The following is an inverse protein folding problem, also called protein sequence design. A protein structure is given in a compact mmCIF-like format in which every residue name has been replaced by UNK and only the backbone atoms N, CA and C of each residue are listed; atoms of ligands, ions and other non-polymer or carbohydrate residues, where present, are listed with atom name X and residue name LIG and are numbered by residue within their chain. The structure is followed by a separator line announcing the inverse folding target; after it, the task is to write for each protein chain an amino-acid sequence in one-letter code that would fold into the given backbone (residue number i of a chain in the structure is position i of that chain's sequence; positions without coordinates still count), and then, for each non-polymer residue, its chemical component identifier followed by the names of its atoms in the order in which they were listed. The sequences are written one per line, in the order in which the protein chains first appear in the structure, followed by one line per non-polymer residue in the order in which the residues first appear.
data_IF_600992400533
#
_entry.id   IF_600992400533
#
_cell.length_a   1.000
_cell.length_b   1.000
_cell.length_c   1.000
_cell.angle_alpha   90.00
_cell.angle_beta   90.00
_cell.angle_gamma   90.00
#
_symmetry.space_group_name_H-M   'P 1'
#
loop_
_entity.id
_entity.type
_entity.pdbx_description
1 polymer ?
#
# COMPACT_ATOMS: atom_id res chain seq x y z
N UNK A 1 -16.73 -31.29 14.13
CA UNK A 1 -17.36 -30.36 12.82
C UNK A 1 -18.17 -29.08 13.39
N UNK A 2 -19.87 -29.33 14.30
CA UNK A 2 -20.19 -28.17 14.32
C UNK A 2 -19.48 -27.33 15.88
N UNK A 3 -18.68 -27.38 16.46
CA UNK A 3 -17.72 -26.68 17.24
C UNK A 3 -16.89 -26.24 16.68
N UNK A 4 -16.11 -26.42 15.40
CA UNK A 4 -15.22 -25.91 15.39
C UNK A 4 -15.45 -24.79 14.47
N UNK A 5 -16.68 -25.25 13.35
CA UNK A 5 -16.93 -24.07 12.72
C UNK A 5 -17.87 -23.20 13.75
N UNK A 6 -18.44 -23.13 14.45
CA UNK A 6 -18.71 -22.32 15.71
C UNK A 6 -17.75 -21.45 16.39
N UNK A 7 -16.57 -22.21 16.45
CA UNK A 7 -15.61 -20.88 17.25
C UNK A 7 -14.65 -20.40 15.98
N UNK A 8 -14.36 -20.98 14.88
CA UNK A 8 -13.84 -20.09 13.86
C UNK A 8 -15.09 -19.15 13.13
N UNK A 9 -16.15 -19.50 12.96
CA UNK A 9 -17.18 -17.81 12.78
C UNK A 9 -17.05 -17.07 14.34
N UNK A 10 -16.81 -17.34 15.33
CA UNK A 10 -17.24 -16.66 16.69
C UNK A 10 -15.58 -15.86 16.82
N UNK A 11 -14.50 -16.38 16.24
CA UNK A 11 -12.84 -15.82 16.86
C UNK A 11 -13.30 -14.83 15.04
N UNK A 12 -13.51 -15.00 13.80
CA UNK A 12 -13.65 -14.49 12.82
C UNK A 12 -14.47 -13.17 12.96
N UNK A 13 -15.23 -13.52 13.57
CA UNK A 13 -16.46 -12.31 13.76
C UNK A 13 -16.19 -11.56 15.15
N UNK A 14 -15.67 -11.64 15.98
CA UNK A 14 -15.26 -11.19 17.25
C UNK A 14 -13.70 -10.19 16.27
N UNK A 15 -12.88 -10.85 15.88
CA UNK A 15 -11.39 -9.66 15.40
C UNK A 15 -12.05 -9.02 14.39
N UNK A 16 -12.94 -9.69 13.16
CA UNK A 16 -13.52 -8.36 12.82
C UNK A 16 -14.31 -7.40 13.47
N UNK A 17 -15.17 -7.68 13.86
CA UNK A 17 -16.68 -6.47 14.79
C UNK A 17 -15.45 -5.59 15.76
N UNK A 18 -14.80 -5.92 16.77
CA UNK A 18 -13.85 -5.44 17.20
C UNK A 18 -12.83 -4.08 16.86
N UNK A 19 -12.28 -5.05 15.93
CA UNK A 19 -11.72 -3.74 15.08
C UNK A 19 -12.41 -2.54 14.01
N UNK A 20 -13.56 -3.30 13.97
CA UNK A 20 -14.68 -2.39 13.16
C UNK A 20 -15.29 -1.47 14.27
N UNK A 21 -15.58 -1.73 15.19
CA UNK A 21 -16.05 -0.73 16.23
C UNK A 21 -15.22 0.17 16.80
N UNK A 22 -13.41 -0.37 17.00
CA UNK A 22 -12.68 0.73 16.92
C UNK A 22 -12.19 1.78 15.95
N UNK A 23 -12.37 1.38 14.78
CA UNK A 23 -12.10 1.96 13.62
C UNK A 23 -13.10 2.96 13.71
N UNK A 24 -14.21 2.58 13.44
CA UNK A 24 -15.70 3.85 13.79
C UNK A 24 -15.85 4.54 14.95
N UNK A 25 -15.27 3.91 15.52
CA UNK A 25 -14.91 5.01 17.22
C UNK A 25 -13.84 6.18 17.27
N UNK A 26 -12.65 5.33 16.43
CA UNK A 26 -11.71 5.92 15.80
C UNK A 26 -11.66 7.20 15.29
N UNK A 27 -12.27 6.62 14.06
CA UNK A 27 -12.45 8.17 12.57
C UNK A 27 -13.51 8.47 12.99
N UNK A 28 -14.59 7.79 12.55
CA UNK A 28 -16.09 8.08 12.63
C UNK A 28 -17.10 8.57 13.55
N UNK A 29 -16.83 8.36 14.83
CA UNK A 29 -17.55 8.92 15.99
C UNK A 29 -17.82 10.28 16.02
N UNK A 30 -18.90 10.74 16.62
CA UNK A 30 -19.23 12.43 17.00
C UNK A 30 -17.86 12.36 18.34
N UNK A 31 -17.25 13.23 18.12
CA UNK A 31 -16.45 14.30 19.09
C UNK A 31 -17.38 15.27 19.12
N UNK A 32 -17.61 15.24 20.64
CA UNK A 32 -18.02 16.69 21.35
C UNK A 32 -17.25 18.15 21.06
N UNK A 33 -17.53 18.53 20.62
CA UNK A 33 -16.49 19.81 20.55
C UNK A 33 -16.54 20.50 21.87
N UNK A 34 -15.34 20.29 22.35
CA UNK A 34 -14.72 20.90 23.80
C UNK A 34 -15.01 22.32 23.88
N UNK A 35 -16.60 22.74 24.10
CA UNK A 35 -16.98 23.92 24.56
C UNK A 35 -16.70 24.37 25.89
N UNK A 36 -15.25 24.61 26.66
CA UNK A 36 -14.92 25.67 27.11
C UNK A 36 -14.61 26.56 25.97
N UNK A 37 -14.78 27.57 26.15
CA UNK A 37 -14.37 29.06 26.06
C UNK A 37 -13.80 29.23 27.45
N UNK A 38 -12.68 28.96 27.23
CA UNK A 38 -11.40 29.87 28.34
C UNK A 38 -11.52 31.07 27.81
N UNK A 39 -11.89 32.06 28.64
CA UNK A 39 -12.51 33.31 28.69
C UNK A 39 -11.20 34.29 28.24
N UNK A 40 -10.27 33.60 27.93
CA UNK A 40 -8.95 34.13 27.41
C UNK A 40 -8.58 34.61 25.93
N UNK A 41 -9.46 34.24 26.03
CA UNK A 41 -8.95 34.49 23.70
C UNK A 41 -8.11 34.45 23.24
N UNK A 42 -7.16 33.27 23.61
CA UNK A 42 -6.03 32.88 23.05
C UNK A 42 -6.58 31.90 21.94
N UNK A 43 -5.71 31.93 20.75
CA UNK A 43 -6.44 30.98 19.81
C UNK A 43 -5.62 29.53 19.94
N UNK A 44 -4.37 30.01 20.47
CA UNK A 44 -3.65 29.16 20.66
C UNK A 44 -3.66 27.75 21.42
N UNK A 45 -4.96 27.50 22.30
CA UNK A 45 -5.61 26.27 22.96
C UNK A 45 -6.04 25.21 22.58
N UNK A 46 -6.78 25.59 20.75
CA UNK A 46 -7.28 24.71 20.14
C UNK A 46 -6.29 23.82 19.13
N UNK A 47 -5.00 24.32 19.24
CA UNK A 47 -3.82 23.71 18.15
C UNK A 47 -2.90 23.44 18.31
N UNK A 48 -2.60 22.81 19.33
CA UNK A 48 -1.36 22.08 20.11
C UNK A 48 -1.29 20.94 19.91
N UNK A 49 -1.96 19.94 19.05
CA UNK A 49 -1.43 18.45 18.87
C UNK A 49 -0.01 18.17 18.29
N UNK A 50 0.66 18.11 19.14
CA UNK A 50 2.21 17.89 18.74
C UNK A 50 2.00 16.77 17.67
N UNK A 51 2.81 16.95 16.48
CA UNK A 51 3.12 15.67 15.58
C UNK A 51 4.85 15.75 15.18
N UNK A 52 5.35 14.94 15.18
CA UNK A 52 6.71 14.98 14.75
C UNK A 52 7.33 14.32 13.29
N UNK A 53 7.57 15.27 12.58
CA UNK A 53 7.65 14.46 10.81
C UNK A 53 9.26 12.93 10.99
N UNK A 54 9.62 13.25 12.32
CA UNK A 54 10.73 12.43 12.57
C UNK A 54 10.31 11.00 12.94
N UNK A 55 9.34 11.32 14.00
CA UNK A 55 8.32 10.08 14.18
C UNK A 55 7.31 9.36 13.25
N UNK A 56 7.46 10.31 12.09
CA UNK A 56 6.60 9.38 11.50
C UNK A 56 7.26 8.82 10.19
N UNK A 57 8.56 9.25 9.97
CA UNK A 57 9.84 9.14 8.96
C UNK A 57 10.07 7.47 9.87
N UNK A 58 9.90 7.19 11.13
CA UNK A 58 10.83 6.21 11.57
C UNK A 58 9.91 5.46 11.67
N UNK A 59 8.46 5.50 11.86
CA UNK A 59 7.59 4.44 11.82
C UNK A 59 7.33 3.74 9.91
N UNK A 60 7.17 4.72 9.51
CA UNK A 60 7.34 4.23 8.07
C UNK A 60 7.79 3.28 7.71
N UNK A 61 9.42 3.64 8.01
CA UNK A 61 10.35 2.83 8.09
C UNK A 61 10.36 1.15 8.93
N UNK A 62 10.25 1.42 10.15
CA UNK A 62 10.09 0.33 10.39
C UNK A 62 8.69 -0.80 10.13
N UNK A 63 7.53 -0.19 9.73
CA UNK A 63 6.37 -0.22 9.59
C UNK A 63 6.74 -0.93 7.98
N UNK A 64 7.27 -0.83 7.04
CA UNK A 64 7.91 -1.56 5.93
C UNK A 64 9.06 -2.34 6.08
N UNK A 65 9.74 -2.44 7.19
CA UNK A 65 10.64 -3.67 7.80
C UNK A 65 9.22 -5.23 7.83
N UNK A 66 8.44 -4.70 9.15
CA UNK A 66 7.29 -5.81 9.17
C UNK A 66 6.44 -6.31 7.85
N UNK A 67 6.46 -5.34 6.91
CA UNK A 67 5.66 -5.30 5.76
C UNK A 67 6.50 -6.53 4.68
N UNK A 68 7.92 -6.12 5.13
CA UNK A 68 8.79 -6.78 4.40
C UNK A 68 8.84 -8.79 5.27
N UNK A 69 9.04 -8.29 6.02
CA UNK A 69 8.76 -9.52 7.00
C UNK A 69 7.62 -10.70 6.10
N UNK A 70 6.58 -10.04 6.12
CA UNK A 70 5.34 -10.74 5.82
C UNK A 70 5.55 -11.45 4.19
N UNK A 71 6.15 -10.09 3.67
CA UNK A 71 6.12 -10.25 1.76
C UNK A 71 7.27 -11.58 1.84
N UNK A 72 8.54 -11.80 2.65
CA UNK A 72 9.14 -12.95 2.72
C UNK A 72 9.04 -13.95 2.64
N UNK A 73 7.73 -14.38 3.93
CA UNK A 73 7.73 -15.05 4.81
C UNK A 73 6.36 -15.24 3.94
N UNK A 74 5.22 -15.03 3.45
CA UNK A 74 4.45 -15.49 2.36
C UNK A 74 4.62 -16.30 1.28
N UNK A 75 6.40 -15.58 0.72
CA UNK A 75 6.45 -16.41 -0.41
C UNK A 75 7.30 -17.65 -0.31
N UNK A 76 8.05 -17.92 1.28
CA UNK A 76 8.14 -18.82 1.85
C UNK A 76 7.12 -20.22 2.69
N UNK A 77 5.98 -19.70 2.52
CA UNK A 77 5.35 -20.32 3.24
C UNK A 77 4.38 -21.08 1.91
N UNK A 78 4.27 -20.45 0.90
CA UNK A 78 3.72 -20.54 -0.15
C UNK A 78 4.49 -21.48 -0.78
N UNK A 79 6.16 -21.49 -1.00
CA UNK A 79 6.78 -22.63 -1.68
C UNK A 79 7.04 -23.40 -0.30
N UNK A 80 6.70 -23.53 0.86
CA UNK A 80 6.63 -25.02 1.62
C UNK A 80 5.06 -25.98 1.43
N UNK A 81 3.97 -24.83 1.11
CA UNK A 81 2.72 -25.63 0.52
C UNK A 81 3.17 -26.55 -0.68
N UNK A 82 3.56 -25.30 -1.28
CA UNK A 82 3.64 -26.33 -2.95
C UNK A 82 4.27 -27.85 -2.64
N UNK A 83 5.18 -27.92 -2.03
CA UNK A 83 6.75 -28.83 -1.50
C UNK A 83 5.78 -30.30 -0.69
N UNK A 84 5.15 -29.68 0.30
CA UNK A 84 4.36 -30.63 1.30
C UNK A 84 3.10 -30.96 0.78
N UNK A 85 2.50 -30.64 0.66
CA UNK A 85 0.72 -30.77 -0.40
C UNK A 85 -0.17 -30.77 1.19
N UNK A 86 -0.98 -31.33 1.16
CA UNK A 86 -1.94 -30.92 2.36
C UNK A 86 -1.17 -31.32 3.68
N UNK A 87 -1.00 -30.22 5.09
CA UNK A 87 -0.89 -29.99 5.85
C UNK A 87 -2.39 -30.62 6.65
N UNK A 88 -2.21 -31.90 7.78
CA UNK A 88 -3.26 -31.90 8.34
C UNK A 88 -3.87 -30.99 9.74
N UNK A 89 -4.12 -30.24 9.96
CA UNK A 89 -4.78 -29.65 11.32
C UNK A 89 -3.88 -28.72 11.81
N UNK A 90 -3.32 -27.72 10.89
CA UNK A 90 -2.39 -26.65 11.20
C UNK A 90 -1.13 -26.91 12.07
N UNK A 91 -0.72 -27.83 11.29
CA UNK A 91 0.37 -28.83 11.88
C UNK A 91 2.02 -27.60 11.31
N UNK A 92 1.45 -27.22 10.72
CA UNK A 92 2.27 -25.55 9.67
C UNK A 92 2.14 -24.57 10.81
N UNK A 93 1.01 -24.30 11.89
CA UNK A 93 1.09 -23.24 12.61
C UNK A 93 2.38 -22.57 13.24
N UNK A 94 3.55 -22.90 13.68
CA UNK A 94 4.80 -23.03 13.75
C UNK A 94 5.41 -23.58 13.10
N UNK A 95 5.11 -23.46 11.72
CA UNK A 95 6.63 -23.35 10.49
C UNK A 95 7.13 -22.13 10.77
N UNK A 96 8.95 -22.51 10.31
CA UNK A 96 9.29 -21.62 9.87
C UNK A 96 8.76 -19.87 9.42
N UNK A 97 7.97 -20.21 8.03
CA UNK A 97 7.52 -19.54 7.62
C UNK A 97 6.25 -18.16 8.13
N UNK A 98 5.40 -18.66 8.72
CA UNK A 98 4.27 -18.90 9.96
C UNK A 98 4.89 -17.38 10.97
N UNK A 99 6.18 -17.84 11.45
CA UNK A 99 7.02 -17.44 12.70
C UNK A 99 7.23 -16.56 11.90
N UNK A 100 7.75 -15.97 10.71
CA UNK A 100 8.30 -14.56 9.81
C UNK A 100 7.18 -13.84 9.80
N UNK A 101 6.09 -14.48 10.05
CA UNK A 101 4.74 -13.68 8.87
C UNK A 101 4.46 -12.98 10.38
N UNK A 102 4.16 -13.88 11.02
CA UNK A 102 3.47 -13.64 13.00
C UNK A 102 4.33 -12.48 13.53
N UNK A 103 5.68 -12.42 13.01
CA UNK A 103 7.02 -11.59 13.79
C UNK A 103 6.65 -10.29 12.94
N UNK A 104 6.60 -9.94 11.50
CA UNK A 104 6.43 -8.99 10.48
C UNK A 104 5.05 -8.70 11.32
N UNK A 105 3.93 -8.59 11.81
CA UNK A 105 2.71 -8.42 12.28
C UNK A 105 2.80 -8.01 13.37
N UNK A 106 3.50 -8.52 14.52
CA UNK A 106 3.71 -8.17 16.12
C UNK A 106 4.92 -7.20 16.12
N UNK A 107 5.95 -7.01 14.93
CA UNK A 107 6.81 -6.42 14.85
C UNK A 107 5.89 -4.66 14.40
N UNK A 108 5.06 -4.78 13.13
CA UNK A 108 4.03 -3.69 13.01
C UNK A 108 3.20 -3.03 13.58
N UNK A 109 3.05 -4.11 14.81
CA UNK A 109 2.06 -3.89 15.67
C UNK A 109 2.52 -2.65 17.09
N UNK A 110 3.35 -4.04 17.48
CA UNK A 110 4.01 -3.23 18.80
C UNK A 110 5.19 -1.50 17.93
N UNK A 111 5.56 -1.02 16.90
CA UNK A 111 6.20 0.08 16.08
C UNK A 111 4.65 0.56 16.91
N UNK A 112 3.79 0.25 15.93
CA UNK A 112 2.30 1.27 15.62
C UNK A 112 1.76 1.86 17.09
N UNK A 113 2.07 0.94 18.19
CA UNK A 113 1.38 1.25 19.58
C UNK A 113 2.18 1.72 20.26
N UNK A 114 4.03 1.72 19.91
CA UNK A 114 5.05 2.73 20.17
C UNK A 114 4.96 4.01 19.30
N UNK A 115 4.23 4.39 18.41
CA UNK A 115 3.81 5.52 17.78
C UNK A 115 2.86 6.38 18.58
N UNK A 116 1.60 5.48 18.62
CA UNK A 116 0.37 5.92 19.66
C UNK A 116 1.02 6.44 20.98
N UNK A 117 1.82 5.66 21.59
CA UNK A 117 2.35 6.21 22.84
C UNK A 117 2.96 7.63 22.66
N UNK A 118 3.76 7.63 21.63
CA UNK A 118 4.88 8.76 21.19
C UNK A 118 3.81 10.25 20.89
N UNK A 119 2.50 9.60 20.18
CA UNK A 119 1.99 10.94 20.16
C UNK A 119 0.56 10.96 21.62
N UNK A 120 0.69 10.16 22.44
CA UNK A 120 -0.14 10.17 23.45
C UNK A 120 0.50 11.10 24.36
N UNK A 121 1.39 10.52 24.85
CA UNK A 121 2.63 10.88 26.04
C UNK A 121 2.63 12.81 25.99
N UNK A 122 3.02 13.13 25.27
CA UNK A 122 2.92 14.79 25.05
C UNK A 122 1.40 15.69 24.85
N UNK A 123 1.14 15.15 24.03
CA UNK A 123 -0.77 15.30 24.33
C UNK A 123 -1.20 15.40 25.45
N UNK A 124 -1.12 14.39 26.40
CA UNK A 124 -1.79 14.25 27.53
C UNK A 124 -1.43 14.86 28.58
N UNK A 125 -0.21 15.88 28.05
CA UNK A 125 0.92 15.86 29.34
C UNK A 125 -0.10 17.98 28.68
N UNK A 126 -0.79 17.94 28.08
CA UNK A 126 -1.01 19.45 27.64
C UNK A 126 -2.73 19.25 27.50
N UNK A 127 -3.61 18.25 28.43
CA UNK A 127 -4.73 17.96 28.69
C UNK A 127 -5.39 17.60 27.61
N UNK A 128 -5.11 17.25 26.63
CA UNK A 128 -6.00 17.03 25.30
C UNK A 128 -5.96 15.00 25.80
N UNK A 129 -6.98 14.76 26.28
CA UNK A 129 -7.35 13.13 26.70
C UNK A 129 -8.13 12.02 25.88
N UNK A 130 -8.75 12.57 25.05
CA UNK A 130 -9.47 11.61 23.73
C UNK A 130 -8.70 11.44 22.48
N UNK A 131 -7.91 9.90 22.56
CA UNK A 131 -7.50 9.92 21.63
C UNK A 131 -7.82 9.54 20.19
N UNK A 132 -8.93 9.73 20.02
CA UNK A 132 -9.63 10.28 18.67
C UNK A 132 -8.94 11.13 18.51
N UNK A 133 -9.09 12.13 19.04
CA UNK A 133 -8.11 13.55 17.92
C UNK A 133 -6.82 13.45 17.66
N UNK A 134 -5.72 12.49 18.35
CA UNK A 134 -3.99 12.57 18.04
C UNK A 134 -4.85 11.36 16.80
N UNK A 135 -5.23 10.45 17.07
CA UNK A 135 -5.55 9.60 16.11
C UNK A 135 -6.12 10.01 14.72
N UNK A 136 -6.87 11.02 14.43
CA UNK A 136 -7.39 11.43 13.51
C UNK A 136 -6.65 12.89 12.67
N UNK A 137 -5.55 12.95 13.75
CA UNK A 137 -4.24 14.45 13.60
C UNK A 137 -3.36 13.51 12.57
N UNK A 138 -2.98 12.07 13.33
CA UNK A 138 -2.31 11.24 12.88
C UNK A 138 -3.04 9.79 12.12
N UNK A 139 -3.57 9.85 10.86
CA UNK A 139 -4.89 8.86 11.02
C UNK A 139 -3.87 7.42 10.69
N UNK A 140 -2.81 7.26 9.35
CA UNK A 140 -2.04 6.70 9.71
C UNK A 140 -1.88 5.92 10.54
N UNK A 141 -1.30 6.47 11.58
CA UNK A 141 -0.59 5.26 13.13
C UNK A 141 -1.91 4.39 13.73
N UNK A 142 -3.11 5.04 13.82
CA UNK A 142 -4.26 4.35 14.63
C UNK A 142 -4.47 3.43 12.83
N UNK A 143 -4.56 3.83 12.12
CA UNK A 143 -4.78 2.75 10.93
C UNK A 143 -4.31 1.63 11.06
N UNK A 144 -2.71 1.84 11.27
CA UNK A 144 -1.76 0.54 11.09
C UNK A 144 -1.46 -0.46 12.53
N UNK A 145 -2.18 0.05 13.69
CA UNK A 145 -2.43 -0.26 14.98
C UNK A 145 -4.06 -1.31 14.57
N UNK A 146 -4.53 -0.72 13.66
CA UNK A 146 -5.91 -1.73 13.13
C UNK A 146 -5.56 -3.35 12.14
N UNK A 147 -5.21 -2.52 11.39
CA UNK A 147 -4.56 -3.81 10.48
C UNK A 147 -3.72 -4.77 10.64
N UNK A 148 -2.36 -4.09 11.72
CA UNK A 148 -1.30 -5.09 11.93
C UNK A 148 -2.26 -5.98 13.37
N UNK A 149 -3.34 -5.40 14.29
CA UNK A 149 -3.87 -6.35 14.76
C UNK A 149 -4.87 -7.11 14.09
N UNK A 150 -5.26 -6.91 13.20
CA UNK A 150 -6.55 -7.74 12.33
C UNK A 150 -5.53 -8.76 12.27
N UNK A 151 -4.34 -8.40 11.61
CA UNK A 151 -3.38 -9.90 10.73
C UNK A 151 -2.89 -10.25 11.82
N UNK A 152 -2.69 -10.11 13.31
CA UNK A 152 -2.33 -11.06 14.50
C UNK A 152 -3.81 -11.70 15.56
N UNK A 153 -5.05 -10.87 15.23
CA UNK A 153 -6.29 -11.90 15.39
C UNK A 153 -6.71 -12.85 14.68
N UNK A 154 -6.08 -12.77 12.86
CA UNK A 154 -6.30 -13.41 12.10
C UNK A 154 -5.87 -15.22 12.39
N UNK A 155 -4.59 -15.07 13.22
CA UNK A 155 -3.83 -15.97 13.12
C UNK A 155 -4.53 -17.12 13.81
N UNK A 156 -5.51 -17.42 14.43
CA UNK A 156 -6.32 -18.61 15.10
C UNK A 156 -7.55 -18.89 13.92
N UNK A 157 -7.89 -17.75 13.42
CA UNK A 157 -9.14 -18.53 12.43
C UNK A 157 -8.68 -18.56 11.42
N UNK A 158 -7.04 -18.92 11.12
CA UNK A 158 -6.58 -19.31 9.92
C UNK A 158 -6.44 -20.62 9.98
N UNK A 159 -6.04 -20.76 11.30
CA UNK A 159 -5.53 -22.57 11.54
C UNK A 159 -6.95 -23.05 12.05
N UNK A 160 -7.73 -22.70 12.55
CA UNK A 160 -9.54 -23.10 12.55
C UNK A 160 -9.85 -23.47 10.89
N UNK A 161 -9.08 -22.88 10.39
CA UNK A 161 -9.98 -22.77 8.72
C UNK A 161 -9.26 -23.91 7.98
N UNK A 162 -8.03 -24.13 7.85
CA UNK A 162 -6.99 -25.34 8.05
C UNK A 162 -7.67 -26.77 8.54
N UNK A 163 -7.74 -26.56 9.60
CA UNK A 163 -8.56 -27.51 10.32
C UNK A 163 -10.05 -28.12 10.14
N UNK A 164 -10.92 -27.05 9.63
CA UNK A 164 -12.26 -26.94 9.32
C UNK A 164 -12.27 -28.07 7.57
N UNK A 165 -11.79 -27.29 6.76
CA UNK A 165 -11.69 -27.40 5.15
C UNK A 165 -10.35 -27.90 4.62
N UNK A 166 -9.74 -28.57 5.71
CA UNK A 166 -8.18 -28.96 4.95
C UNK A 166 -7.29 -27.54 4.18
N UNK A 167 -6.17 -27.93 3.60
CA UNK A 167 -5.31 -26.63 3.16
C UNK A 167 -6.29 -26.19 1.50
N UNK A 168 -6.05 -25.29 2.48
CA UNK A 168 -6.57 -24.29 0.65
C UNK A 168 -6.87 -24.66 -0.60
N UNK A 169 -8.27 -25.00 -0.43
CA UNK A 169 -8.85 -25.61 -1.83
C UNK A 169 -8.51 -24.85 -3.09
N UNK A 170 -8.31 -23.21 -2.69
CA UNK A 170 -7.13 -22.23 -3.40
C UNK A 170 -6.89 -21.27 -2.51
N UNK A 171 -5.76 -20.16 -2.98
CA UNK A 171 -5.27 -19.42 -1.78
C UNK A 171 -6.60 -18.38 -2.10
N UNK A 172 -7.77 -18.28 -2.24
CA UNK A 172 -8.37 -17.32 -2.51
C UNK A 172 -9.72 -17.72 -1.15
N UNK A 173 -9.30 -18.70 -0.45
CA UNK A 173 -10.00 -18.24 1.05
C UNK A 173 -10.25 -16.52 1.42
N UNK A 174 -11.27 -17.07 2.55
CA UNK A 174 -11.31 -15.88 3.25
C UNK A 174 -10.32 -15.36 3.81
N UNK A 175 -9.75 -16.26 4.69
CA UNK A 175 -8.71 -15.62 6.04
C UNK A 175 -7.56 -15.00 4.65
N UNK A 176 -7.32 -16.23 3.99
CA UNK A 176 -6.22 -15.45 2.71
C UNK A 176 -6.62 -14.08 2.38
N UNK A 177 -7.60 -13.65 2.11
CA UNK A 177 -7.87 -12.89 0.91
C UNK A 177 -7.86 -11.36 2.54
N UNK A 178 -8.22 -11.95 3.62
CA UNK A 178 -8.21 -10.32 4.63
C UNK A 178 -7.08 -10.20 5.07
N UNK A 179 -6.45 -11.37 5.34
CA UNK A 179 -5.09 -10.78 5.71
C UNK A 179 -4.39 -10.51 4.64
N UNK A 180 -4.19 -10.67 3.32
CA UNK A 180 -3.48 -10.02 2.21
C UNK A 180 -4.09 -8.76 1.98
N UNK A 181 -5.48 -8.28 1.93
CA UNK A 181 -5.61 -7.20 2.10
C UNK A 181 -5.28 -6.13 3.56
N UNK A 182 -4.92 -6.56 4.57
CA UNK A 182 -4.37 -6.01 5.99
C UNK A 182 -2.89 -5.95 5.77
N UNK A 183 -2.61 -6.98 5.50
CA UNK A 183 -0.74 -6.97 5.08
C UNK A 183 -0.44 -6.14 3.70
N UNK A 184 -1.03 -6.14 2.87
CA UNK A 184 -1.06 -5.13 1.72
C UNK A 184 -0.97 -3.27 2.48
N UNK A 185 -2.13 -3.53 3.17
CA UNK A 185 -2.59 -1.94 3.86
C UNK A 185 -1.11 -1.45 4.70
N UNK A 186 -0.76 -2.62 5.20
CA UNK A 186 0.36 -1.36 6.05
C UNK A 186 1.55 -1.14 5.14
N UNK A 187 2.10 -1.78 4.01
CA UNK A 187 2.38 -0.33 2.54
C UNK A 187 1.96 0.62 2.58
N UNK A 188 0.63 0.81 2.36
CA UNK A 188 -0.18 1.77 1.81
C UNK A 188 0.00 2.96 3.30
N UNK A 189 -0.27 2.61 4.42
CA UNK A 189 -0.43 3.53 5.79
C UNK A 189 1.05 3.92 5.79
N UNK A 190 1.75 2.89 5.68
CA UNK A 190 3.80 3.39 5.94
C UNK A 190 3.96 4.57 4.18
N UNK A 191 3.33 4.51 3.03
CA UNK A 191 3.18 5.64 2.21
C UNK A 191 2.86 7.04 2.47
N UNK A 192 1.78 6.53 3.53
CA UNK A 192 1.04 7.86 3.91
C UNK A 192 1.23 8.80 5.12
N UNK A 193 1.93 7.95 6.13
CA UNK A 193 2.99 8.56 6.69
C UNK A 193 4.34 9.58 6.62
N UNK A 194 4.80 8.54 5.08
CA UNK A 194 5.99 9.67 4.41
C UNK A 194 5.58 10.68 3.65
N UNK A 195 4.51 10.92 3.28
CA UNK A 195 3.39 11.96 2.47
C UNK A 195 2.96 12.76 3.61
N UNK A 196 2.70 12.36 4.76
CA UNK A 196 2.87 12.99 6.42
C UNK A 196 3.35 14.10 5.94
N UNK A 197 4.90 13.88 5.84
CA UNK A 197 6.52 14.39 6.27
C UNK A 197 6.42 15.50 5.31
N UNK A 198 5.79 15.31 3.84
CA UNK A 198 6.56 16.05 2.79
C UNK A 198 6.12 17.54 2.84
N UNK A 199 4.28 17.26 2.94
CA UNK A 199 3.99 18.26 2.57
C UNK A 199 4.37 19.48 3.93
N UNK A 200 4.56 18.90 4.78
CA UNK A 200 4.74 20.10 6.20
C UNK A 200 6.27 20.50 5.69
N UNK A 201 7.42 19.84 5.06
CA UNK A 201 8.53 20.84 4.62
C UNK A 201 8.56 21.69 3.49
N UNK A 202 7.71 20.92 2.65
CA UNK A 202 7.75 21.70 1.45
C UNK A 202 6.63 23.13 1.44
N UNK A 203 5.68 22.91 2.33
CA UNK A 203 4.92 24.54 3.16
C UNK A 203 6.20 25.50 3.73
N UNK A 204 6.80 24.73 4.90
CA UNK A 204 7.90 25.73 5.22
C UNK A 204 8.90 26.22 4.69
N UNK A 205 9.06 25.22 3.35
CA UNK A 205 10.18 25.61 2.39
C UNK A 205 9.14 27.25 1.41
N UNK A 206 8.19 26.67 1.18
CA UNK A 206 7.60 27.81 -0.17
C UNK A 206 7.48 28.93 0.83
N UNK A 207 6.93 29.05 1.87
CA UNK A 207 7.56 30.26 2.72
C UNK A 207 8.41 30.97 2.87
N UNK A 208 9.82 30.62 2.96
CA UNK A 208 10.90 30.83 3.08
C UNK A 208 11.66 31.21 1.65
N UNK A 209 10.79 30.73 0.30
CA UNK A 209 11.68 30.69 -0.93
C UNK A 209 10.95 31.39 -1.45
N UNK A 210 9.10 31.91 -1.33
CA UNK A 210 8.37 32.95 -2.01
C UNK A 210 9.48 34.76 -0.98
N UNK A 211 9.87 34.50 0.31
CA UNK A 211 10.60 35.63 0.86
C UNK A 211 12.23 35.66 -0.20
N UNK A 212 12.41 34.65 -0.33
CA UNK A 212 13.85 34.80 -1.33
C UNK A 212 13.89 35.11 -2.64
N UNK A 213 12.63 34.56 -3.26
CA UNK A 213 12.85 34.59 -4.49
C UNK A 213 11.88 35.90 -4.77
N UNK A 214 11.64 36.48 -4.06
CA UNK A 214 11.61 38.47 -4.05
C UNK A 214 12.78 39.40 -3.74
N UNK A 215 14.03 38.42 -3.83
CA UNK A 215 15.16 39.37 -3.26
C UNK A 215 16.49 37.85 -4.67
N UNK A 216 16.16 37.00 -4.92
CA UNK A 216 16.72 36.66 -6.06
C UNK A 216 16.66 36.61 -7.31
N UNK A 217 15.47 36.97 -8.08
CA UNK A 217 15.10 36.97 -9.27
C UNK A 217 16.22 37.55 -10.74
N UNK A 218 17.37 37.48 -10.37
CA UNK A 218 17.95 38.06 -11.13
C UNK A 218 19.22 37.03 -11.54
N UNK A 219 20.03 36.17 -11.07
CA UNK A 219 20.29 35.21 -11.80
C UNK A 219 20.56 33.85 -11.77
N UNK A 220 20.96 33.62 -13.19
CA UNK A 220 21.40 32.30 -13.76
C UNK A 220 20.97 30.78 -13.47
N UNK A 221 19.86 30.26 -14.39
CA UNK A 221 19.65 28.77 -14.48
C UNK A 221 20.58 27.99 -15.60
N UNK A 222 21.83 27.58 -15.45
CA UNK A 222 22.59 26.66 -16.09
C UNK A 222 23.69 25.73 -15.27
N UNK A 223 23.06 25.26 -14.60
CA UNK A 223 24.09 24.53 -13.49
C UNK A 223 23.43 23.11 -12.63
N UNK A 224 22.26 22.58 -12.96
CA UNK A 224 21.52 22.01 -12.21
C UNK A 224 21.24 20.41 -12.76
N UNK A 225 22.33 20.03 -13.32
CA UNK A 225 22.76 18.54 -13.87
C UNK A 225 23.14 17.59 -13.03
N UNK A 226 23.51 17.93 -12.20
CA UNK A 226 24.99 17.31 -11.27
C UNK A 226 24.57 16.95 -9.82
N UNK A 227 23.44 17.59 -9.62
CA UNK A 227 23.05 17.61 -7.62
C UNK A 227 22.07 16.68 -7.10
N UNK A 228 22.83 16.07 -6.28
CA UNK A 228 22.35 15.16 -5.02
C UNK A 228 21.05 14.48 -5.27
N UNK A 229 20.97 13.49 -4.57
CA UNK A 229 19.62 12.95 -3.84
C UNK A 229 19.11 13.58 -3.31
N UNK A 230 17.96 14.03 -3.75
CA UNK A 230 16.98 15.85 -2.95
C UNK A 230 16.48 14.49 -2.34
N UNK A 231 15.77 14.82 -0.58
CA UNK A 231 15.06 14.79 0.50
C UNK A 231 14.00 14.15 -0.29
N UNK A 232 13.56 14.85 -1.92
CA UNK A 232 12.23 14.42 -2.61
C UNK A 232 12.56 13.34 -3.25
N UNK A 233 13.70 12.99 -3.51
CA UNK A 233 14.07 11.57 -4.25
C UNK A 233 14.59 10.25 -3.49
N UNK A 234 15.02 10.86 -2.35
CA UNK A 234 14.55 9.41 -1.03
C UNK A 234 13.61 9.14 -1.01
N UNK A 235 12.38 10.09 -0.70
CA UNK A 235 10.87 9.87 -0.33
C UNK A 235 10.18 9.43 -1.40
N UNK A 236 10.38 9.70 -2.78
CA UNK A 236 10.02 9.03 -3.92
C UNK A 236 10.48 7.33 -3.98
N UNK A 237 11.73 7.34 -3.44
CA UNK A 237 12.54 5.84 -3.64
C UNK A 237 11.58 4.94 -2.41
N UNK A 238 11.41 5.38 -1.55
CA UNK A 238 11.10 4.61 -0.34
C UNK A 238 9.43 4.78 -0.91
N UNK A 239 8.62 5.43 -1.22
CA UNK A 239 7.17 5.24 -1.53
C UNK A 239 7.24 4.28 -2.54
N UNK A 240 8.10 4.14 -3.77
CA UNK A 240 7.88 3.43 -4.46
C UNK A 240 8.13 2.08 -4.55
N UNK A 241 9.07 2.02 -3.27
CA UNK A 241 9.59 0.39 -2.48
C UNK A 241 8.75 -0.17 -1.89
N UNK A 242 8.00 0.45 -1.07
CA UNK A 242 6.93 0.24 -0.37
C UNK A 242 5.49 -0.07 -1.08
N UNK A 243 5.35 0.93 -1.83
CA UNK A 243 3.85 -0.58 -3.10
C UNK A 243 4.38 -1.42 -3.79
N UNK A 244 5.92 -1.73 -4.04
CA UNK A 244 6.23 -2.76 -4.06
C UNK A 244 6.18 -3.69 -3.42
N UNK A 245 6.24 -3.62 -1.96
CA UNK A 245 6.28 -4.70 -1.40
C UNK A 245 4.35 -4.75 -1.09
N UNK A 246 3.91 -4.18 -0.95
CA UNK A 246 2.13 -4.15 -0.87
C UNK A 246 1.62 -5.22 -2.13
N UNK A 247 2.11 -4.72 -3.04
CA UNK A 247 1.94 -5.15 -4.47
C UNK A 247 2.62 -7.12 -4.72
N UNK A 248 3.59 -7.04 -4.18
CA UNK A 248 4.10 -8.77 -3.74
C UNK A 248 3.14 -9.42 -3.42
N UNK A 249 3.07 -8.61 -1.72
CA UNK A 249 2.34 -9.33 -0.72
C UNK A 249 0.74 -9.36 -1.28
N UNK A 250 0.37 -8.47 -2.01
CA UNK A 250 -1.27 -8.83 -2.73
C UNK A 250 -1.27 -9.95 -3.93
N UNK A 251 -0.26 -10.14 -4.48
CA UNK A 251 0.12 -11.32 -5.23
C UNK A 251 0.11 -12.33 -4.92
N UNK A 252 0.51 -12.99 -3.67
CA UNK A 252 1.04 -14.20 -2.99
C UNK A 252 -0.16 -14.97 -3.16
N UNK A 253 -1.35 -14.07 -2.81
CA UNK A 253 -2.34 -14.41 -2.75
C UNK A 253 -3.52 -14.59 -4.34
N UNK A 254 -3.39 -13.47 -4.72
CA UNK A 254 -4.02 -12.88 -5.99
C UNK A 254 -3.71 -14.06 -7.23
N UNK A 255 -2.48 -14.06 -7.56
CA UNK A 255 -2.01 -15.13 -8.93
C UNK A 255 -0.96 -15.71 -8.82
N UNK A 256 -0.01 -16.04 -7.35
CA UNK A 256 0.62 -17.06 -7.28
C UNK A 256 0.20 -18.72 -7.29
N UNK A 257 -1.03 -18.80 -6.83
CA UNK A 257 -1.92 -20.14 -7.33
C UNK A 257 -1.58 -20.50 -9.12
N UNK A 258 -1.41 -19.48 -9.76
CA UNK A 258 -1.27 -19.70 -11.52
C UNK A 258 0.43 -19.73 -11.81
N UNK A 259 0.99 -19.49 -10.89
CA UNK A 259 2.74 -18.84 -11.36
C UNK A 259 3.59 -20.75 -10.43
N UNK A 260 2.57 -21.81 -9.96
CA UNK A 260 3.09 -22.90 -9.90
C UNK A 260 3.18 -23.74 -10.44
N UNK A 261 4.09 -24.43 -10.09
CA UNK A 261 4.49 -25.99 -11.54
C UNK A 261 3.30 -26.91 -11.75
N UNK A 262 2.40 -27.03 -11.01
CA UNK A 262 1.11 -27.64 -11.31
C UNK A 262 0.03 -26.77 -10.79
N UNK A 263 -1.33 -26.19 -11.83
CA UNK A 263 -2.21 -26.38 -11.60
C UNK A 263 -3.57 -27.16 -11.62
N UNK A 264 -3.96 -27.87 -10.63
CA UNK A 264 -4.92 -29.31 -10.12
C UNK A 264 -5.93 -28.44 -9.08
N UNK A 265 -6.79 -29.14 -9.62
CA UNK A 265 -8.44 -29.07 -8.91
C UNK A 265 -9.24 -27.59 -9.24
N UNK A 266 -9.57 -27.09 -8.55
CA UNK A 266 -9.82 -25.54 -8.25
C UNK A 266 -9.73 -24.50 -9.25
N UNK A 267 -8.28 -24.40 -9.12
CA UNK A 267 -7.80 -23.52 -10.00
C UNK A 267 -7.84 -23.54 -11.65
N UNK A 268 -8.02 -25.30 -12.12
CA UNK A 268 -8.16 -25.24 -13.76
C UNK A 268 -8.96 -25.00 -13.97
N UNK A 269 -10.09 -24.69 -13.05
CA UNK A 269 -11.19 -24.64 -13.55
C UNK A 269 -11.70 -22.81 -13.89
N UNK A 270 -10.99 -22.27 -13.57
CA UNK A 270 -11.14 -20.56 -13.64
C UNK A 270 -10.83 -20.16 -14.90
N UNK A 271 -11.46 -19.32 -15.60
CA UNK A 271 -11.43 -19.04 -16.91
C UNK A 271 -9.91 -18.10 -17.12
N UNK A 272 -9.16 -18.86 -17.85
CA UNK A 272 -7.82 -18.56 -18.13
C UNK A 272 -7.17 -17.16 -18.45
N UNK A 273 -8.23 -16.33 -18.76
CA UNK A 273 -8.42 -14.73 -19.02
C UNK A 273 -8.24 -14.13 -17.82
N UNK A 274 -8.79 -14.78 -16.71
CA UNK A 274 -8.84 -14.27 -15.47
C UNK A 274 -7.46 -13.82 -14.79
N UNK A 275 -6.46 -14.62 -15.07
CA UNK A 275 -4.66 -14.49 -14.51
C UNK A 275 -4.32 -13.52 -15.15
N UNK A 276 -4.35 -12.82 -16.27
CA UNK A 276 -4.13 -11.78 -17.02
C UNK A 276 -4.25 -10.23 -16.67
N UNK A 277 -5.94 -10.69 -15.89
CA UNK A 277 -6.41 -9.54 -15.26
C UNK A 277 -6.64 -8.64 -14.66
N UNK A 278 -6.44 -9.91 -13.66
CA UNK A 278 -5.89 -10.00 -12.43
C UNK A 278 -4.30 -9.02 -11.88
N UNK A 279 -3.75 -9.50 -13.01
CA UNK A 279 -1.89 -8.64 -13.13
C UNK A 279 -2.33 -7.41 -13.28
N UNK A 280 -3.02 -7.26 -14.45
CA UNK A 280 -3.17 -6.17 -15.16
C UNK A 280 -3.77 -5.14 -14.70
N UNK A 281 -4.70 -5.59 -13.90
CA UNK A 281 -5.80 -4.43 -13.37
C UNK A 281 -4.89 -4.01 -12.06
N UNK A 282 -4.71 -4.75 -10.80
CA UNK A 282 -3.61 -4.39 -10.00
C UNK A 282 -2.38 -3.34 -10.42
N UNK A 283 -1.47 -3.97 -11.51
CA UNK A 283 -0.78 -3.40 -11.32
C UNK A 283 -0.55 -1.91 -12.40
N UNK A 284 -1.36 -2.07 -12.71
CA UNK A 284 -2.44 -0.34 -13.83
C UNK A 284 -2.59 0.42 -12.31
N UNK A 285 -3.26 -0.02 -11.21
CA UNK A 285 -3.96 0.78 -10.11
C UNK A 285 -2.81 1.22 -9.64
N UNK A 286 -1.76 0.34 -9.29
CA UNK A 286 -0.74 0.25 -8.22
C UNK A 286 0.61 1.79 -9.22
N UNK A 287 0.10 1.54 -10.34
CA UNK A 287 0.90 1.96 -10.92
C UNK A 287 1.08 4.10 -11.05
N UNK A 288 -1.42 3.73 -11.53
CA UNK A 288 -1.06 5.10 -11.46
C UNK A 288 -0.91 5.47 -9.63
N UNK A 289 -1.18 4.95 -9.23
CA UNK A 289 -0.74 5.11 -7.21
C UNK A 289 0.44 5.82 -7.34
N UNK A 290 1.63 4.59 -7.81
CA UNK A 290 3.04 5.43 -7.61
C UNK A 290 3.24 6.53 -8.11
N UNK A 291 2.37 6.94 -9.44
CA UNK A 291 3.12 8.56 -10.13
C UNK A 291 2.35 9.35 -9.20
N UNK A 292 0.91 9.20 -8.42
CA UNK A 292 0.65 9.95 -7.32
C UNK A 292 1.35 10.21 -6.04
N UNK A 293 2.34 9.06 -5.46
CA UNK A 293 2.93 9.04 -4.02
C UNK A 293 4.40 9.54 -4.69
N UNK A 294 5.15 9.20 -5.34
CA UNK A 294 6.51 9.64 -5.94
C UNK A 294 6.32 10.68 -7.28
N UNK A 295 5.78 11.45 -7.56
CA UNK A 295 5.52 12.42 -8.74
C UNK A 295 6.84 12.77 -9.09
N UNK A 296 6.78 11.92 -10.36
CA UNK A 296 7.96 11.46 -11.53
C UNK A 296 7.72 11.36 -13.09
N UNK A 297 8.65 11.81 -13.66
CA UNK A 297 8.12 11.25 -15.46
C UNK A 297 8.44 10.03 -14.98
N UNK A 298 9.00 8.81 -14.20
CA UNK A 298 8.95 7.49 -14.90
C UNK A 298 8.53 6.96 -13.47
N UNK A 299 7.88 7.40 -12.88
CA UNK A 299 7.55 6.71 -11.48
C UNK A 299 6.64 5.69 -11.29
N UNK A 300 5.92 5.25 -12.31
CA UNK A 300 5.15 3.73 -12.63
C UNK A 300 6.55 2.78 -12.76
N UNK A 301 7.10 3.29 -14.17
CA UNK A 301 8.39 2.54 -14.22
C UNK A 301 9.25 2.37 -13.45
N UNK A 302 9.33 2.88 -12.71
CA UNK A 302 10.43 2.51 -11.27
C UNK A 302 9.73 1.65 -10.40
N UNK A 303 8.27 1.92 -10.28
CA UNK A 303 7.56 0.78 -9.64
C UNK A 303 7.32 -0.58 -10.16
N UNK A 304 7.16 -0.67 -11.30
CA UNK A 304 7.57 -1.83 -11.95
C UNK A 304 8.75 -2.70 -11.46
N UNK A 305 10.07 -1.79 -11.84
CA UNK A 305 11.47 -2.63 -11.28
C UNK A 305 11.82 -2.29 -9.79
N UNK A 306 10.88 -2.31 -9.18
CA UNK A 306 11.67 -2.46 -7.72
C UNK A 306 10.34 -3.50 -7.41
N UNK A 307 9.06 -3.23 -8.02
CA UNK A 307 8.38 -5.07 -7.92
C UNK A 307 8.77 -6.07 -8.28
N UNK A 308 9.62 -5.81 -9.97
CA UNK A 308 10.07 -7.15 -10.62
C UNK A 308 11.35 -7.93 -9.22
N UNK A 309 12.81 -6.74 -9.24
CA UNK A 309 13.64 -6.67 -8.23
C UNK A 309 13.12 -7.40 -7.07
N UNK A 310 12.15 -6.81 -6.19
CA UNK A 310 11.59 -7.75 -4.94
C UNK A 310 10.90 -9.05 -5.43
N UNK A 311 9.88 -9.30 -6.58
CA UNK A 311 9.46 -10.63 -6.76
C UNK A 311 10.87 -11.45 -6.81
N UNK A 312 11.88 -11.48 -7.84
CA UNK A 312 12.86 -11.93 -8.10
C UNK A 312 13.67 -12.39 -6.74
N UNK A 313 14.07 -11.34 -5.83
CA UNK A 313 14.93 -11.94 -5.09
C UNK A 313 13.69 -12.69 -3.64
N UNK A 314 12.37 -12.34 -3.41
CA UNK A 314 11.53 -13.55 -3.18
C UNK A 314 11.57 -15.10 -3.08
N UNK A 315 11.43 -15.20 -4.87
CA UNK A 315 11.29 -16.34 -5.58
C UNK A 315 12.61 -17.04 -5.23
N UNK A 316 13.70 -16.34 -5.40
CA UNK A 316 15.21 -16.91 -5.12
C UNK A 316 15.18 -17.40 -3.68
N UNK A 317 14.53 -16.24 -3.03
CA UNK A 317 14.99 -17.02 -1.52
C UNK A 317 13.94 -18.05 -1.28
N UNK A 318 12.69 -18.31 -1.84
CA UNK A 318 12.06 -19.65 -2.12
C UNK A 318 12.74 -20.74 -2.42
N UNK A 319 13.17 -20.59 -3.34
CA UNK A 319 14.02 -21.66 -4.15
C UNK A 319 15.37 -22.11 -3.42
N UNK A 320 15.89 -20.88 -2.70
CA UNK A 320 17.27 -21.44 -1.83
C UNK A 320 16.79 -22.10 -0.67
N UNK A 321 15.80 -21.92 0.37
CA UNK A 321 15.20 -22.37 1.28
C UNK A 321 14.30 -23.68 1.32
N UNK A 322 13.24 -23.69 0.33
CA UNK A 322 12.21 -25.03 0.33
C UNK A 322 12.99 -25.61 -1.37
N UNK A 323 13.76 -25.10 -2.69
CA UNK A 323 13.99 -26.14 -3.27
C UNK A 323 12.38 -25.55 -4.76
N UNK A 324 10.88 -25.15 -4.56
CA UNK A 324 10.73 -24.53 -4.92
C UNK A 324 10.61 -23.22 -5.66
N UNK A 325 10.34 -23.19 -7.25
CA UNK A 325 10.65 -22.20 -7.89
C UNK A 325 9.09 -21.41 -8.59
N UNK A 326 8.59 -20.77 -7.50
CA UNK A 326 7.37 -19.98 -8.33
C UNK A 326 7.67 -19.47 -9.43
N UNK A 327 7.23 -19.52 -10.26
CA UNK A 327 7.35 -18.29 -11.50
C UNK A 327 7.39 -17.24 -11.60
N UNK A 328 8.34 -16.68 -12.57
CA UNK A 328 8.14 -14.77 -12.58
C UNK A 328 6.52 -14.89 -13.07
N UNK A 329 6.14 -13.79 -12.27
CA UNK A 329 4.71 -13.02 -12.60
C UNK A 329 4.75 -12.41 -14.03
N UNK A 330 3.75 -12.92 -15.05
CA UNK A 330 3.94 -11.89 -16.22
C UNK A 330 3.97 -10.22 -15.96
N UNK A 331 4.63 -10.29 -16.89
CA UNK A 331 5.89 -8.94 -16.93
C UNK A 331 5.10 -7.35 -17.29
N UNK A 332 4.76 -6.65 -16.49
CA UNK A 332 4.35 -5.56 -17.18
C UNK A 332 4.79 -4.54 -17.45
N UNK A 333 6.39 -4.09 -17.70
CA UNK A 333 6.90 -3.38 -17.18
C UNK A 333 6.66 -2.16 -18.71
N UNK A 334 6.17 -2.65 -19.74
CA UNK A 334 6.22 -2.14 -20.88
C UNK A 334 4.82 -1.28 -20.64
N UNK A 335 3.66 -1.92 -19.91
CA UNK A 335 2.60 -1.27 -19.52
C UNK A 335 3.21 -0.04 -18.88
N UNK A 336 3.60 -0.60 -17.67
CA UNK A 336 4.18 0.83 -16.99
C UNK A 336 4.66 2.02 -17.46
N UNK A 337 5.98 1.41 -18.78
CA UNK A 337 6.28 2.74 -19.61
C UNK A 337 5.72 3.39 -20.51
N UNK A 338 4.83 2.76 -21.22
CA UNK A 338 3.52 3.15 -22.39
C UNK A 338 2.59 4.10 -21.27
N UNK A 339 2.45 3.71 -19.60
CA UNK A 339 1.34 4.57 -19.12
C UNK A 339 2.46 6.32 -18.92
N UNK A 340 3.49 5.75 -17.94
CA UNK A 340 4.73 7.03 -17.71
C UNK A 340 4.79 7.86 -19.45
N UNK A 341 4.85 7.62 -20.21
CA UNK A 341 4.71 8.42 -21.99
C UNK A 341 3.57 8.99 -22.50
N UNK A 342 2.31 8.21 -21.95
CA UNK A 342 1.31 8.44 -22.11
C UNK A 342 0.93 9.97 -21.29
N UNK A 343 1.09 9.37 -20.08
CA UNK A 343 1.03 11.04 -19.21
C UNK A 343 2.21 12.01 -19.61
N UNK A 344 2.99 12.11 -19.73
CA UNK A 344 4.24 13.08 -20.24
C UNK A 344 3.35 13.68 -21.78
N UNK A 345 2.83 12.66 -22.57
CA UNK A 345 2.04 13.32 -23.95
C UNK A 345 0.91 13.88 -23.86
N UNK A 346 -0.38 12.98 -23.05
CA UNK A 346 -0.85 13.94 -22.39
C UNK A 346 -0.75 15.43 -21.97
N UNK A 347 0.13 15.55 -21.07
CA UNK A 347 0.38 16.86 -20.36
C UNK A 347 0.72 18.21 -21.32
N UNK A 348 1.96 17.62 -22.40
CA UNK A 348 1.97 18.23 -23.27
C UNK A 348 1.05 19.14 -23.87
N UNK A 349 -0.06 18.26 -24.32
CA UNK A 349 -1.40 19.17 -24.92
C UNK A 349 -2.08 19.63 -23.45
N UNK A 350 -2.04 19.87 -22.56
CA UNK A 350 -2.67 20.57 -21.31
C UNK A 350 -3.70 19.98 -20.91
N UNK A 351 -3.72 18.29 -21.25
CA UNK A 351 -4.57 17.70 -20.28
C UNK A 351 -4.02 17.12 -18.86
N UNK A 352 -5.09 17.63 -18.01
CA UNK A 352 -4.76 17.19 -16.08
C UNK A 352 -5.18 15.91 -16.20
N UNK A 353 -4.05 14.72 -14.75
CA UNK A 353 -4.70 13.73 -14.25
C UNK A 353 -5.99 13.24 -14.29
N UNK A 354 -6.72 14.14 -13.88
CA UNK A 354 -8.46 14.15 -13.61
C UNK A 354 -8.98 14.03 -14.77
N UNK A 355 -8.91 14.32 -16.20
CA UNK A 355 -9.64 14.58 -17.29
C UNK A 355 -9.85 13.16 -17.37
N UNK A 356 -11.06 13.03 -18.26
CA UNK A 356 -11.57 11.41 -18.75
C UNK A 356 -10.98 11.20 -20.03
N UNK A 357 -10.13 12.23 -20.80
CA UNK A 357 -9.18 11.43 -21.67
C UNK A 357 -8.12 11.16 -21.45
N UNK A 358 -7.34 11.67 -20.02
CA UNK A 358 -6.45 10.92 -19.52
C UNK A 358 -6.63 9.45 -19.23
N UNK A 359 -7.73 9.39 -18.29
CA UNK A 359 -8.33 8.26 -18.39
C UNK A 359 -8.13 7.31 -19.07
N UNK A 360 -8.85 7.16 -20.11
CA UNK A 360 -9.07 6.20 -21.35
C UNK A 360 -8.20 5.86 -21.81
N UNK A 361 -6.66 7.42 -22.35
CA UNK A 361 -5.65 7.39 -22.74
C UNK A 361 -4.23 6.16 -22.02
N UNK A 362 -4.75 6.67 -20.32
CA UNK A 362 -3.66 6.04 -19.75
C UNK A 362 -4.14 4.39 -19.74
N UNK A 363 -5.35 4.33 -19.39
CA UNK A 363 -5.97 3.02 -19.24
C UNK A 363 -5.43 1.72 -20.90
N UNK A 364 -5.80 2.56 -21.70
CA UNK A 364 -5.27 2.05 -23.01
C UNK A 364 -3.95 1.66 -23.27
N UNK A 365 -3.13 2.53 -22.92
CA UNK A 365 -1.52 2.50 -23.48
C UNK A 365 -1.06 1.72 -22.44
N UNK A 366 -1.21 1.70 -21.26
CA UNK A 366 -1.01 0.38 -20.43
C UNK A 366 -1.14 -1.26 -20.76
N UNK A 367 -2.14 -0.84 -21.51
CA UNK A 367 -3.12 -2.35 -21.47
C UNK A 367 -2.57 -2.76 -22.79
N UNK A 368 -2.16 -1.90 -24.03
CA UNK A 368 -1.28 -2.27 -25.46
C UNK A 368 -0.22 -2.80 -24.68
N UNK A 369 0.80 -1.81 -23.52
CA UNK A 369 2.27 -2.44 -23.27
C UNK A 369 1.93 -3.85 -22.39
N UNK A 370 0.98 -3.85 -21.65
CA UNK A 370 0.94 -4.94 -20.37
C UNK A 370 0.31 -6.52 -21.55
N UNK A 371 -0.53 -6.34 -22.26
CA UNK A 371 -0.80 -7.16 -23.31
C UNK A 371 0.40 -7.85 -24.22
N UNK A 372 1.38 -7.05 -24.90
CA UNK A 372 2.34 -7.03 -25.57
C UNK A 372 3.17 -7.95 -25.17
N UNK A 373 3.75 -7.81 -23.54
CA UNK A 373 4.72 -8.75 -23.42
C UNK A 373 4.33 -9.67 -22.03
N UNK A 374 2.96 -9.59 -21.89
CA UNK A 374 2.54 -10.68 -21.30
C UNK A 374 1.83 -12.41 -22.21
N UNK A 375 1.65 -11.62 -23.40
CA UNK A 375 1.37 -12.80 -24.28
C UNK A 375 2.03 -13.75 -24.81
N UNK A 376 3.34 -13.67 -25.31
CA UNK A 376 4.59 -14.55 -25.31
C UNK A 376 4.98 -15.09 -23.54
N UNK A 377 4.58 -14.55 -22.79
CA UNK A 377 5.02 -15.22 -21.43
C UNK A 377 3.95 -16.00 -21.04
N UNK A 378 3.12 -15.81 -21.48
CA UNK A 378 1.25 -16.52 -21.35
C UNK A 378 1.66 -17.76 -22.38
N UNK A 379 1.73 -17.47 -23.45
CA UNK A 379 2.07 -18.80 -24.50
C UNK A 379 3.72 -19.80 -23.84
N UNK A 380 4.68 -19.30 -23.46
CA UNK A 380 6.13 -19.76 -23.31
C UNK A 380 5.82 -20.41 -22.12
N UNK A 381 5.23 -20.18 -20.98
CA UNK A 381 5.43 -20.33 -19.90
C UNK A 381 4.42 -21.75 -19.22
N UNK A 382 2.56 -21.15 -19.96
CA UNK A 382 1.64 -21.97 -19.49
C UNK A 382 0.97 -23.13 -20.47
N UNK A 383 2.07 -23.30 -21.72
CA UNK A 383 0.77 -24.26 -22.73
C UNK A 383 1.75 -25.46 -22.64
N UNK A 384 2.04 -25.89 -21.81
CA UNK A 384 1.89 -27.08 -20.71
C UNK A 384 0.98 -27.44 -19.97
N UNK A 385 0.09 -26.72 -19.41
CA UNK A 385 -1.17 -26.74 -18.35
C UNK A 385 -2.50 -26.58 -18.17
N UNK A 386 -2.07 -25.15 -19.22
CA UNK A 386 -3.65 -24.53 -19.96
C UNK A 386 -3.95 -24.98 -21.24
N UNK A 387 -5.00 -26.06 -21.44
CA UNK A 387 -5.63 -26.09 -22.55
C UNK A 387 -4.81 -24.86 -24.02
N UNK A 388 -4.45 -24.91 -24.66
CA UNK A 388 -4.46 -23.72 -25.71
C UNK A 388 -4.68 -22.19 -25.14
N UNK A 389 -4.69 -21.66 -24.42
CA UNK A 389 -4.63 -19.96 -24.46
C UNK A 389 -5.65 -19.17 -26.05
N UNK A 390 -6.43 -19.14 -25.87
CA UNK A 390 -6.79 -18.97 -27.64
C UNK A 390 -6.57 -17.24 -27.72
N UNK A 391 -6.83 -17.17 -28.62
CA UNK A 391 -7.07 -15.43 -29.20
C UNK A 391 -8.42 -15.02 -28.79
N UNK A 392 -9.45 -15.61 -28.63
CA UNK A 392 -10.24 -15.29 -27.72
C UNK A 392 -10.23 -14.67 -26.61
N UNK A 393 -9.57 -15.99 -25.85
CA UNK A 393 -9.05 -15.24 -24.06
C UNK A 393 -8.17 -14.10 -24.14
N UNK A 394 -7.48 -14.11 -25.46
CA UNK A 394 -6.06 -13.03 -25.24
C UNK A 394 -7.55 -11.76 -25.53
N UNK A 395 -7.98 -11.55 -26.93
CA UNK A 395 -9.42 -10.51 -26.79
C UNK A 395 -9.84 -9.90 -25.36
N UNK A 396 -10.35 -11.11 -24.62
CA UNK A 396 -11.35 -10.46 -23.28
C UNK A 396 -10.54 -10.24 -22.29
N UNK A 397 -9.18 -11.01 -22.30
CA UNK A 397 -8.15 -10.35 -20.75
C UNK A 397 -8.07 -8.72 -20.95
N UNK A 398 -7.43 -8.58 -22.64
CA UNK A 398 -7.10 -7.07 -23.14
C UNK A 398 -8.41 -6.45 -22.94
N UNK A 399 -9.81 -6.26 -23.23
CA UNK A 399 -10.86 -5.86 -23.15
C UNK A 399 -11.42 -5.90 -21.59
N UNK A 400 -11.36 -6.43 -20.91
CA UNK A 400 -11.38 -6.48 -19.19
C UNK A 400 -10.61 -5.74 -18.53
N UNK A 401 -8.97 -6.02 -18.89
CA UNK A 401 -8.29 -4.78 -18.78
C UNK A 401 -7.96 -3.50 -18.88
N UNK A 402 -8.59 -3.03 -20.01
CA UNK A 402 -8.81 -1.91 -20.18
C UNK A 402 -10.20 -1.56 -19.85
N UNK A 403 -11.17 -2.48 -19.36
CA UNK A 403 -12.85 -1.68 -18.81
C UNK A 403 -12.45 -1.60 -17.54
N UNK A 404 -11.83 -2.55 -16.49
CA UNK A 404 -11.69 -2.36 -15.38
C UNK A 404 -10.46 -1.44 -14.91
N UNK A 405 -9.62 -1.28 -15.98
CA UNK A 405 -8.77 -0.38 -15.97
C UNK A 405 -9.27 1.26 -15.62
N UNK A 406 -9.88 1.12 -16.68
CA UNK A 406 -10.89 2.82 -16.26
C UNK A 406 -11.88 2.71 -15.42
N UNK A 407 -12.60 2.07 -15.28
CA UNK A 407 -12.95 1.66 -14.06
C UNK A 407 -12.30 1.83 -12.27
N UNK A 408 -11.50 1.48 -12.12
CA UNK A 408 -10.52 1.93 -11.17
C UNK A 408 -9.70 3.01 -11.05
N UNK A 409 -9.32 3.76 -12.08
CA UNK A 409 -8.44 5.14 -12.29
C UNK A 409 -9.17 5.66 -11.52
N UNK A 410 -9.92 6.38 -11.11
CA UNK A 410 -10.85 7.33 -10.23
C UNK A 410 -10.28 7.02 -9.04
N UNK A 411 -10.12 5.52 -8.75
CA UNK A 411 -10.41 4.63 -6.97
C UNK A 411 -8.33 5.15 -6.83
N UNK A 412 -8.06 4.94 -7.96
CA UNK A 412 -6.40 5.06 -7.33
C UNK A 412 -6.15 6.48 -7.43
N UNK A 413 -6.46 7.63 -8.27
CA UNK A 413 -6.21 9.22 -8.31
C UNK A 413 -6.61 9.45 -6.69
N UNK A 414 -8.31 8.88 -6.32
CA UNK A 414 -8.88 9.19 -5.20
C UNK A 414 -8.01 9.02 -3.74
N UNK A 415 -7.23 7.51 -3.78
CA UNK A 415 -6.45 7.66 -3.03
C UNK A 415 -5.42 8.30 -2.57
N UNK A 416 -4.91 8.39 -3.97
CA UNK A 416 -3.56 9.39 -4.14
C UNK A 416 -3.78 10.40 -3.65
N UNK A 417 -4.88 11.32 -3.82
CA UNK A 417 -5.19 12.50 -3.57
C UNK A 417 -5.44 12.96 -2.02
N UNK A 418 -6.36 11.69 -1.43
CA UNK A 418 -6.80 11.16 -0.06
C UNK A 418 -5.05 11.16 0.96
N UNK A 419 -3.86 10.27 0.34
CA UNK A 419 -2.90 10.26 0.71
C UNK A 419 -1.97 11.92 1.08
N UNK A 420 -2.42 12.51 0.28
CA UNK A 420 -1.81 13.63 0.28
C UNK A 420 -2.40 14.66 1.22
N UNK A 421 -4.04 14.83 1.08
CA UNK A 421 -5.13 15.79 1.44
C UNK A 421 -4.51 15.98 3.21
N UNK A 422 -4.66 14.26 4.03
CA UNK A 422 -4.41 14.03 5.01
C UNK A 422 -3.21 14.65 5.67
N UNK A 423 -2.27 15.23 4.79
CA UNK A 423 -0.53 16.10 5.13
C UNK A 423 -1.01 17.53 4.52
N UNK A 424 -2.18 18.10 4.17
CA UNK A 424 -1.74 19.42 3.57
C UNK A 424 -3.04 20.15 4.98
N UNK A 425 -4.04 20.03 5.74
CA UNK A 425 -4.42 20.38 6.66
C UNK A 425 -3.77 20.65 7.76
N UNK A 426 -2.28 19.87 7.68
CA UNK A 426 -1.09 20.36 8.88
C UNK A 426 -0.27 21.10 8.35
N UNK A 427 0.10 21.82 7.07
CA UNK A 427 0.63 22.86 6.31
C UNK A 427 -0.11 24.17 5.98
N UNK A 428 -1.04 23.88 6.24
CA UNK A 428 -1.88 25.38 6.29
C UNK A 428 -2.22 26.07 7.58
N UNK A 429 -2.14 24.97 8.60
CA UNK A 429 -1.98 25.50 10.45
C UNK A 429 -0.39 25.96 10.41
N UNK A 430 -0.19 25.51 10.10
CA UNK A 430 1.66 25.83 10.36
C UNK A 430 2.16 27.09 9.44
N UNK A 431 1.62 27.58 8.57
CA UNK A 431 1.82 29.09 7.53
C UNK A 431 0.91 30.13 8.72
N UNK A 432 -0.35 29.90 9.14
CA UNK A 432 -0.48 30.58 9.79
C UNK A 432 0.21 30.57 10.99
N UNK A 433 0.48 30.05 11.95
CA UNK A 433 1.67 30.53 13.22
C UNK A 433 2.64 31.11 12.80
N UNK A 434 3.39 31.09 11.31
CA UNK A 434 3.82 31.21 11.42
C UNK A 434 3.85 32.87 10.87
N UNK A 435 2.91 33.05 10.27
CA UNK A 435 2.07 34.80 9.85
C UNK A 435 2.10 35.38 11.45
N UNK A 436 1.44 34.23 12.16
CA UNK A 436 0.74 35.41 13.16
C UNK A 436 1.95 35.55 14.48
N UNK A 437 3.24 34.82 14.46
CA UNK A 437 4.54 34.97 15.06
C UNK A 437 5.17 36.61 14.19
N UNK A 438 5.10 36.33 13.06
CA UNK A 438 5.78 37.37 11.96
C UNK A 438 5.15 38.90 12.08
N UNK A 439 3.98 39.06 12.86
CA UNK A 439 3.62 40.27 12.96
C UNK A 439 4.15 41.53 13.64
N UNK A 440 4.97 42.58 13.45
CA UNK A 440 5.37 43.11 14.81
C UNK A 440 4.38 43.78 15.67
N UNK A 441 4.33 43.74 16.90
CA UNK A 441 3.83 44.59 17.78
C UNK A 441 4.05 45.53 17.57
N UNK A 442 3.06 46.57 16.73
CA UNK A 442 3.05 47.77 17.05
C UNK A 442 3.02 48.49 18.12
N UNK A 443 4.01 48.97 18.33
CA UNK A 443 4.11 49.89 19.69
C UNK A 443 3.18 51.49 19.99
#
# INVERSE_FOLDING_TARGET
MNSLFLQGLVFSGLAIGVLAILAWWLYLSPMKESGHEDSSGNPQSRKAISTSPRLSKVLALLVGIGALLICIGGYWDLSEHVITGIVPGGEDFLWPPHLMIYAGFLFAFLVAIGGLSALAIPNLGVGVRDPRRWVRRSPYVGAIVLVAGYGLFSIPGDAIWHELYGIDLTAWSPPHIFIAVSSASLSIFAVGLLMGVGSRVDAARGGAEERSQSQLSKSTGLLAAGRRFSAADWRSFVNLFLLAIGFCIFLIIGTTEWEMGKVDGYVAQRPVWLYPTIIGVSAFFLSVLARRVAPGPWSATAFALFYFGLRIATTSFADVVSGATPRLTLVFILGAVLLDLTYQWMARFGFRPNDWQVRLAAAGGFMVGFSIVAQPTIAFQYLQFFQSFTLLDHLVAALMVYVLNIAIYPVAMGLGSWLRSSSNEDAEVLQEDLDAVAVPAKG
#
